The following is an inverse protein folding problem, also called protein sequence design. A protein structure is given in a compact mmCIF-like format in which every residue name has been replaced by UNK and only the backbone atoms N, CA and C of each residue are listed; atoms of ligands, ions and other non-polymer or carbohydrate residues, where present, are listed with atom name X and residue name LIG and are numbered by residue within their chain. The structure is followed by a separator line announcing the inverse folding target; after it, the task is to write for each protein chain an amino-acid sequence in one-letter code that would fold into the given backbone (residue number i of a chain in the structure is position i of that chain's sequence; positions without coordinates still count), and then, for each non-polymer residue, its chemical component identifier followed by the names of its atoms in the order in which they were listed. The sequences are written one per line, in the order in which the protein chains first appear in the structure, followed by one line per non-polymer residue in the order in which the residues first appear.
data_IF_117136840290
#
_entry.id   IF_117136840290
#
_cell.length_a   1.000
_cell.length_b   1.000
_cell.length_c   1.000
_cell.angle_alpha   90.00
_cell.angle_beta   90.00
_cell.angle_gamma   90.00
#
_symmetry.space_group_name_H-M   'P 1'
#
loop_
_entity.id
_entity.type
_entity.pdbx_description
1 polymer ?
#
# COMPACT_ATOMS: atom_id res chain seq x y z
N UNK A 1 -28.13 13.53 66.52
CA UNK A 1 -27.66 14.15 67.18
C UNK A 1 -27.47 15.84 66.16
N UNK A 2 -28.05 16.91 65.99
CA UNK A 2 -28.17 18.24 67.20
C UNK A 2 -26.57 18.15 66.89
N UNK A 3 -25.79 19.60 66.82
CA UNK A 3 -26.88 20.89 66.73
C UNK A 3 -25.67 21.69 66.27
N UNK A 4 -25.74 22.76 65.17
CA UNK A 4 -25.56 24.19 65.71
C UNK A 4 -24.49 25.01 66.08
N UNK A 5 -23.49 26.21 65.94
CA UNK A 5 -23.55 27.47 65.97
C UNK A 5 -22.39 27.79 65.12
N UNK A 6 -22.39 28.69 64.09
CA UNK A 6 -22.40 30.15 64.16
C UNK A 6 -21.48 31.29 64.99
N UNK A 7 -21.05 32.15 63.86
CA UNK A 7 -20.29 33.49 63.79
C UNK A 7 -19.21 33.87 62.99
N UNK A 8 -18.96 34.71 62.69
CA UNK A 8 -19.94 35.89 62.09
C UNK A 8 -18.90 37.27 61.39
N UNK A 9 -19.60 37.73 60.24
CA UNK A 9 -19.11 39.31 60.11
C UNK A 9 -17.86 38.80 59.13
N UNK A 10 -18.82 40.08 57.95
CA UNK A 10 -19.10 40.82 57.23
C UNK A 10 -17.87 41.75 56.45
N UNK A 11 -17.98 42.21 55.65
CA UNK A 11 -18.31 43.68 54.66
C UNK A 11 -17.85 43.25 53.46
N UNK A 12 -19.37 43.77 52.62
CA UNK A 12 -19.93 45.18 51.88
C UNK A 12 -19.07 45.72 50.90
N UNK A 13 -19.45 45.74 49.97
CA UNK A 13 -19.86 46.80 48.80
C UNK A 13 -20.06 46.05 47.51
N UNK A 14 -21.43 45.89 47.17
CA UNK A 14 -22.63 46.23 46.41
C UNK A 14 -22.00 47.84 45.48
N UNK A 15 -22.23 47.59 44.14
CA UNK A 15 -22.67 47.84 43.29
C UNK A 15 -23.62 46.98 42.23
N UNK A 16 -24.49 47.51 42.01
CA UNK A 16 -26.29 47.10 41.03
C UNK A 16 -25.97 47.42 39.96
N UNK A 17 -26.12 46.88 38.36
CA UNK A 17 -27.31 47.16 37.82
C UNK A 17 -27.61 46.30 36.58
N UNK A 18 -28.74 45.49 36.41
CA UNK A 18 -29.64 44.57 35.88
C UNK A 18 -29.44 45.05 34.18
N UNK A 19 -29.45 44.34 33.47
CA UNK A 19 -30.64 43.83 32.17
C UNK A 19 -30.70 42.79 32.12
N UNK A 20 -31.45 41.94 31.93
CA UNK A 20 -32.32 40.41 30.77
C UNK A 20 -32.22 40.87 29.70
N UNK A 21 -31.94 39.56 28.82
CA UNK A 21 -33.50 38.99 27.59
C UNK A 21 -32.29 37.87 27.15
N UNK A 22 -33.42 36.87 27.36
CA UNK A 22 -33.29 35.77 26.81
C UNK A 22 -32.86 35.74 25.32
N UNK A 23 -32.33 34.92 24.37
CA UNK A 23 -32.39 34.29 23.36
C UNK A 23 -31.58 33.29 22.80
N UNK A 24 -32.19 31.62 22.66
CA UNK A 24 -31.54 30.65 22.16
C UNK A 24 -31.17 30.45 20.70
N UNK A 25 -30.19 29.39 20.60
CA UNK A 25 -30.01 28.36 19.47
C UNK A 25 -29.39 28.99 18.63
N UNK A 26 -28.20 28.05 18.20
CA UNK A 26 -27.06 28.03 16.64
C UNK A 26 -26.10 28.57 16.76
N UNK A 27 -25.12 28.16 17.36
CA UNK A 27 -24.07 28.59 16.37
C UNK A 27 -23.49 27.32 15.75
N UNK A 28 -23.61 27.14 14.29
CA UNK A 28 -23.19 26.45 13.60
C UNK A 28 -21.92 25.90 13.58
N UNK A 29 -21.38 24.85 13.89
CA UNK A 29 -19.91 24.22 14.18
C UNK A 29 -20.15 24.60 12.56
N UNK A 30 -18.77 25.26 11.86
CA UNK A 30 -18.03 25.32 10.49
C UNK A 30 -16.90 24.11 11.37
N UNK A 31 -16.84 23.14 11.21
CA UNK A 31 -15.30 22.69 11.11
C UNK A 31 -14.73 22.44 9.96
N UNK A 32 -13.54 23.53 9.53
CA UNK A 32 -12.64 23.90 8.91
C UNK A 32 -11.90 22.62 8.87
N UNK A 33 -12.20 21.49 8.05
CA UNK A 33 -11.39 20.44 7.43
C UNK A 33 -10.88 21.34 6.60
N UNK A 34 -9.49 21.80 7.47
CA UNK A 34 -8.06 22.06 6.55
C UNK A 34 -7.96 21.08 6.20
N UNK A 35 -7.98 20.07 5.00
CA UNK A 35 -7.18 19.18 3.92
C UNK A 35 -6.24 20.09 3.69
N UNK A 36 -4.93 20.04 4.13
CA UNK A 36 -4.14 20.67 3.49
C UNK A 36 -3.93 20.11 2.23
N UNK A 37 -3.93 20.32 1.11
CA UNK A 37 -3.54 20.57 -0.27
C UNK A 37 -2.33 21.04 -0.19
N UNK A 38 -1.49 20.16 0.54
CA UNK A 38 -0.02 20.29 -0.50
C UNK A 38 0.03 19.98 -1.71
N UNK A 39 -0.33 21.21 -2.52
CA UNK A 39 0.10 20.96 -3.99
C UNK A 39 1.47 20.27 -4.36
N UNK A 40 0.83 19.04 -4.88
CA UNK A 40 1.97 18.24 -5.80
C UNK A 40 2.51 19.01 -6.42
N UNK A 41 4.06 19.71 -6.18
CA UNK A 41 4.48 20.56 -7.40
C UNK A 41 4.00 19.90 -8.67
N UNK A 42 3.23 20.81 -9.45
CA UNK A 42 3.45 19.83 -10.94
C UNK A 42 4.38 20.06 -11.53
N UNK A 43 5.83 20.26 -11.29
CA UNK A 43 6.82 19.39 -12.21
C UNK A 43 7.43 18.35 -11.26
N UNK A 44 7.32 18.06 -10.99
CA UNK A 44 8.06 16.31 -9.93
C UNK A 44 8.71 15.53 -11.18
N UNK A 45 9.75 15.79 -11.54
CA UNK A 45 10.78 14.42 -12.22
C UNK A 45 11.32 13.29 -11.38
N UNK A 46 11.23 11.97 -11.79
CA UNK A 46 11.52 11.11 -10.77
C UNK A 46 12.54 10.50 -11.63
N UNK A 47 13.54 10.34 -11.11
CA UNK A 47 14.75 9.43 -11.89
C UNK A 47 14.86 8.14 -11.79
N UNK A 48 15.19 7.42 -13.39
CA UNK A 48 14.75 5.67 -13.11
C UNK A 48 15.61 4.89 -12.35
N UNK A 49 16.55 6.17 -11.90
CA UNK A 49 17.57 5.03 -10.65
C UNK A 49 17.20 5.51 -9.31
N UNK A 50 15.96 6.03 -9.53
CA UNK A 50 15.92 6.73 -7.44
C UNK A 50 15.03 5.51 -7.05
N UNK A 51 16.37 4.92 -5.81
CA UNK A 51 15.55 3.70 -5.04
C UNK A 51 14.33 4.16 -4.32
N UNK A 52 13.71 4.99 -4.29
CA UNK A 52 12.41 5.73 -3.48
C UNK A 52 11.56 5.34 -4.38
N UNK A 53 11.24 5.00 -5.83
CA UNK A 53 10.54 4.55 -6.39
C UNK A 53 10.25 3.15 -6.91
N UNK A 54 9.23 2.77 -7.05
CA UNK A 54 9.22 1.46 -8.09
C UNK A 54 8.44 2.19 -9.47
N UNK A 55 8.94 1.68 -10.62
CA UNK A 55 8.29 2.75 -11.62
C UNK A 55 8.26 1.09 -12.78
N UNK A 56 6.48 0.97 -13.25
CA UNK A 56 6.22 -0.10 -13.78
C UNK A 56 5.69 0.04 -15.75
N UNK A 57 5.56 -0.68 -16.33
CA UNK A 57 4.69 -0.63 -17.17
C UNK A 57 3.55 -1.63 -17.25
N UNK A 58 2.41 -1.35 -17.82
CA UNK A 58 1.32 -1.89 -17.93
C UNK A 58 1.75 -3.12 -19.11
N UNK A 59 1.78 -4.43 -19.22
CA UNK A 59 1.98 -5.38 -20.27
C UNK A 59 1.78 -6.83 -19.44
N UNK A 60 2.14 -7.69 -20.38
CA UNK A 60 1.45 -9.03 -20.55
C UNK A 60 2.82 -10.06 -20.42
N UNK A 61 2.99 -10.56 -19.30
CA UNK A 61 4.32 -11.77 -19.60
C UNK A 61 4.19 -12.96 -20.43
N UNK A 62 5.11 -13.23 -20.78
CA UNK A 62 5.54 -14.34 -21.71
C UNK A 62 4.49 -15.76 -21.86
N UNK A 63 4.96 -15.92 -20.14
CA UNK A 63 4.14 -17.36 -19.52
C UNK A 63 3.00 -16.81 -18.73
N UNK A 64 2.18 -18.06 -18.77
CA UNK A 64 0.89 -17.95 -17.76
C UNK A 64 1.80 -18.45 -16.61
N UNK A 65 1.29 -17.81 -15.39
CA UNK A 65 1.69 -18.09 -14.02
C UNK A 65 0.34 -18.03 -13.19
N UNK A 66 0.08 -18.91 -12.07
CA UNK A 66 -0.73 -19.21 -11.08
C UNK A 66 -0.06 -19.18 -9.67
N UNK A 67 0.96 -19.63 -9.68
CA UNK A 67 1.74 -19.37 -8.32
C UNK A 67 2.56 -18.40 -8.03
N UNK A 68 3.66 -18.09 -8.95
CA UNK A 68 4.04 -17.07 -8.81
C UNK A 68 3.42 -15.70 -8.54
N UNK A 69 3.59 -14.86 -7.14
CA UNK A 69 2.46 -13.30 -7.61
C UNK A 69 2.94 -12.58 -8.34
N UNK A 70 4.69 -12.63 -8.81
CA UNK A 70 4.59 -11.52 -9.37
C UNK A 70 4.10 -11.98 -10.85
N UNK A 71 4.05 -12.88 -11.21
CA UNK A 71 3.95 -13.38 -12.48
C UNK A 71 1.60 -13.82 -12.98
N UNK A 72 1.40 -13.45 -11.36
CA UNK A 72 -0.17 -12.78 -12.08
C UNK A 72 -0.77 -11.66 -11.82
N UNK A 73 0.57 -10.83 -12.12
CA UNK A 73 0.16 -9.22 -12.29
C UNK A 73 0.50 -8.90 -13.83
N UNK A 74 -0.02 -7.65 -14.12
CA UNK A 74 0.25 -7.37 -15.61
C UNK A 74 1.32 -6.40 -15.08
N UNK A 75 2.03 -5.68 -14.29
CA UNK A 75 3.10 -4.95 -14.17
C UNK A 75 4.55 -5.04 -13.86
N UNK A 76 5.00 -4.96 -15.36
CA UNK A 76 6.03 -5.08 -15.65
C UNK A 76 7.37 -4.33 -15.21
N UNK A 77 8.76 -4.86 -14.40
CA UNK A 77 9.17 -3.61 -14.25
C UNK A 77 9.44 -2.64 -15.67
N UNK A 78 10.09 -1.96 -15.75
CA UNK A 78 10.50 -0.71 -16.75
C UNK A 78 12.15 0.08 -16.24
N UNK A 79 12.30 0.05 -15.09
CA UNK A 79 13.61 -0.14 -14.39
C UNK A 79 14.50 -0.96 -14.38
N UNK A 80 16.11 -0.63 -13.80
CA UNK A 80 16.64 -1.61 -13.42
C UNK A 80 16.43 -1.69 -11.59
N UNK A 81 16.22 -0.29 -11.15
CA UNK A 81 16.35 -0.52 -9.76
C UNK A 81 15.18 -1.36 -9.41
N UNK A 82 13.65 -1.02 -10.19
CA UNK A 82 12.11 -1.91 -9.82
C UNK A 82 12.60 -3.39 -10.11
N UNK A 83 13.06 -4.08 -11.26
CA UNK A 83 13.89 -5.43 -11.41
C UNK A 83 14.78 -5.59 -10.28
N UNK A 84 16.07 -5.11 -9.90
CA UNK A 84 16.57 -5.65 -8.51
C UNK A 84 15.63 -5.56 -6.99
N UNK A 85 14.33 -4.86 -7.28
CA UNK A 85 13.68 -4.92 -6.03
C UNK A 85 12.67 -5.71 -6.53
N UNK A 86 12.04 -5.79 -7.44
CA UNK A 86 11.34 -7.48 -7.78
C UNK A 86 11.86 -8.81 -7.48
N UNK A 87 12.48 -8.56 -7.89
CA UNK A 87 13.72 -9.97 -7.68
C UNK A 87 14.46 -10.29 -6.23
N UNK A 88 14.74 -9.26 -5.75
CA UNK A 88 15.36 -9.70 -4.10
C UNK A 88 13.67 -9.52 -3.10
N UNK A 89 12.72 -9.18 -3.81
CA UNK A 89 11.62 -9.46 -2.30
C UNK A 89 11.24 -10.85 -2.88
N UNK A 90 11.19 -11.22 -4.39
CA UNK A 90 10.51 -12.91 -4.84
C UNK A 90 11.69 -13.69 -4.07
N UNK A 91 13.02 -13.09 -4.33
CA UNK A 91 13.67 -14.58 -3.33
C UNK A 91 13.89 -14.20 -1.61
N UNK A 92 13.26 -13.27 -1.35
CA UNK A 92 12.72 -13.16 0.31
C UNK A 92 11.81 -14.17 0.49
N UNK A 93 10.50 -14.10 0.19
CA UNK A 93 9.60 -14.76 0.00
C UNK A 93 9.98 -15.94 -0.02
N UNK A 94 10.87 -16.81 -1.52
CA UNK A 94 11.36 -18.25 -1.82
C UNK A 94 12.01 -18.56 -0.64
N UNK A 95 12.98 -18.15 -0.14
CA UNK A 95 13.73 -18.03 0.98
C UNK A 95 12.87 -18.71 2.22
N UNK A 96 12.33 -17.98 2.61
CA UNK A 96 11.20 -18.14 4.05
C UNK A 96 10.63 -19.64 3.67
N UNK A 97 10.25 -20.03 4.73
CA UNK A 97 9.59 -21.76 5.00
C UNK A 97 8.51 -21.62 5.77
N UNK A 98 7.73 -22.69 5.80
CA UNK A 98 6.33 -22.77 6.27
C UNK A 98 6.10 -24.14 6.62
N UNK A 99 5.08 -25.16 7.28
CA UNK A 99 5.01 -26.15 7.75
C UNK A 99 3.59 -26.09 7.21
N UNK A 100 3.39 -26.95 5.86
CA UNK A 100 1.54 -27.24 5.48
C UNK A 100 1.25 -28.75 5.44
N UNK A 101 0.18 -29.29 5.97
CA UNK A 101 0.28 -30.60 5.87
C UNK A 101 0.94 -31.80 6.15
N UNK A 102 1.81 -31.26 7.15
CA UNK A 102 3.57 -31.97 7.91
C UNK A 102 4.53 -31.98 6.94
N UNK A 103 4.32 -31.11 5.89
CA UNK A 103 5.63 -31.23 4.47
C UNK A 103 6.24 -29.47 4.83
N UNK A 104 7.06 -29.18 4.80
CA UNK A 104 7.82 -27.89 4.50
C UNK A 104 7.60 -27.04 3.48
N UNK A 105 7.16 -26.18 2.95
CA UNK A 105 7.10 -25.52 1.73
C UNK A 105 7.82 -24.17 1.67
N UNK A 106 8.52 -23.35 0.36
CA UNK A 106 8.91 -21.96 0.64
C UNK A 106 7.11 -20.85 0.50
N UNK A 107 7.94 -19.61 0.80
CA UNK A 107 7.19 -19.09 0.89
C UNK A 107 6.09 -18.64 -0.27
N UNK A 108 7.04 -18.78 -1.45
CA UNK A 108 5.68 -18.57 -2.73
C UNK A 108 4.51 -19.94 -3.04
N UNK A 109 5.20 -20.89 -2.84
CA UNK A 109 3.85 -21.99 -2.43
C UNK A 109 3.29 -21.83 -1.41
N UNK A 110 3.67 -21.69 -0.16
CA UNK A 110 2.35 -20.87 1.06
C UNK A 110 1.57 -19.88 0.68
N UNK A 111 2.33 -18.52 0.07
CA UNK A 111 0.78 -17.50 -0.26
C UNK A 111 0.09 -17.81 -1.21
N UNK A 112 0.98 -18.74 -2.30
CA UNK A 112 -0.09 -18.57 -3.53
C UNK A 112 -1.34 -19.31 -2.67
N UNK A 113 -1.11 -20.73 -2.16
CA UNK A 113 -2.64 -21.19 -1.63
C UNK A 113 -3.24 -20.47 -0.85
N UNK A 114 -2.42 -19.78 0.37
CA UNK A 114 -3.22 -18.47 0.70
C UNK A 114 -3.97 -17.57 0.21
N UNK A 115 -3.55 -17.12 -0.91
CA UNK A 115 -4.23 -15.84 -1.62
C UNK A 115 -5.18 -16.43 -2.76
N UNK A 116 -4.96 -17.48 -3.06
CA UNK A 116 -5.33 -17.70 -4.60
C UNK A 116 -6.66 -19.24 -3.95
N UNK A 117 -7.46 -18.86 -3.90
CA UNK A 117 -8.50 -20.34 -3.34
C UNK A 117 -8.59 -21.21 -4.27
N UNK A 118 -8.12 -21.01 -5.79
CA UNK A 118 -7.79 -22.11 -6.42
C UNK A 118 -7.21 -23.22 -6.54
N UNK A 119 -6.12 -23.00 -5.55
CA UNK A 119 -5.06 -24.01 -5.26
C UNK A 119 -5.19 -24.61 -3.85
N UNK A 120 -6.23 -24.25 -3.08
CA UNK A 120 -6.77 -24.93 -2.12
C UNK A 120 -7.01 -26.16 -2.10
N UNK A 121 -6.65 -27.05 -1.73
CA UNK A 121 -7.04 -28.49 -1.94
C UNK A 121 -6.09 -29.11 -2.72
N UNK A 122 -5.48 -28.46 -3.92
CA UNK A 122 -4.67 -29.30 -4.76
C UNK A 122 -3.45 -30.10 -3.78
N UNK A 123 -2.68 -30.66 -4.46
CA UNK A 123 -1.79 -32.07 -4.18
C UNK A 123 -0.34 -30.87 -4.38
N UNK A 124 -0.01 -31.43 -3.14
CA UNK A 124 1.33 -29.89 -2.35
C UNK A 124 2.25 -30.37 -3.33
N UNK A 125 2.73 -31.75 -3.40
CA UNK A 125 4.31 -32.02 -4.47
C UNK A 125 3.69 -31.20 -6.07
N UNK A 126 2.66 -31.36 -6.57
CA UNK A 126 2.40 -30.82 -7.73
C UNK A 126 2.36 -29.16 -7.71
N UNK A 127 2.20 -28.78 -6.76
CA UNK A 127 2.50 -27.61 -6.53
C UNK A 127 3.59 -26.55 -6.21
N UNK A 128 4.43 -27.49 -5.48
CA UNK A 128 5.65 -27.25 -5.45
C UNK A 128 6.92 -27.32 -7.04
N UNK A 129 6.27 -28.42 -7.43
CA UNK A 129 7.18 -28.51 -9.04
C UNK A 129 6.72 -27.44 -9.66
N UNK A 130 5.21 -27.18 -9.88
CA UNK A 130 4.79 -26.02 -10.66
C UNK A 130 5.68 -24.53 -10.38
N UNK A 131 5.78 -24.33 -9.18
CA UNK A 131 6.43 -23.34 -8.29
C UNK A 131 7.68 -23.42 -9.18
N UNK A 132 8.74 -24.65 -8.86
CA UNK A 132 10.07 -24.50 -9.57
C UNK A 132 10.18 -24.05 -10.79
N UNK A 133 9.06 -24.61 -11.45
CA UNK A 133 8.91 -24.19 -13.29
C UNK A 133 8.59 -23.16 -13.27
N UNK A 134 7.77 -22.27 -12.44
CA UNK A 134 7.54 -20.83 -12.95
C UNK A 134 7.86 -19.94 -12.25
N UNK A 135 8.79 -20.03 -11.11
CA UNK A 135 9.63 -19.48 -10.94
C UNK A 135 11.11 -19.23 -11.46
N UNK A 136 11.71 -19.95 -12.35
CA UNK A 136 13.03 -20.57 -13.06
C UNK A 136 12.09 -19.17 -14.47
N UNK A 137 11.18 -19.78 -14.97
CA UNK A 137 10.58 -18.65 -15.83
C UNK A 137 10.48 -17.40 -15.75
N UNK A 138 9.85 -16.99 -14.81
CA UNK A 138 9.74 -15.41 -14.03
C UNK A 138 11.19 -14.87 -13.93
N UNK A 139 11.87 -15.68 -13.46
CA UNK A 139 13.40 -15.27 -13.38
C UNK A 139 14.19 -14.65 -14.84
N UNK A 140 14.10 -15.96 -15.87
CA UNK A 140 14.48 -15.69 -16.87
C UNK A 140 13.92 -14.43 -18.22
N UNK A 141 12.55 -14.57 -17.61
CA UNK A 141 11.95 -13.34 -18.33
C UNK A 141 11.82 -11.97 -18.00
N UNK A 142 11.86 -12.19 -16.38
CA UNK A 142 12.67 -10.52 -15.90
C UNK A 142 13.99 -10.31 -15.74
N UNK A 143 14.71 -11.30 -16.58
CA UNK A 143 16.15 -10.63 -16.86
C UNK A 143 16.56 -10.41 -18.39
N UNK A 144 15.30 -10.64 -19.06
CA UNK A 144 15.32 -10.52 -20.92
C UNK A 144 14.75 -9.36 -20.70
N UNK A 145 13.87 -8.58 -19.82
CA UNK A 145 13.15 -7.06 -20.13
C UNK A 145 13.98 -6.46 -20.54
N UNK A 146 13.42 -5.47 -21.74
CA UNK A 146 14.20 -4.35 -22.15
C UNK A 146 13.61 -3.02 -21.37
N UNK A 147 14.42 -2.19 -20.76
CA UNK A 147 14.44 -1.31 -19.71
C UNK A 147 14.58 0.26 -20.04
N UNK A 148 14.08 1.10 -19.52
CA UNK A 148 14.64 2.26 -19.42
C UNK A 148 15.75 2.43 -19.42
N UNK A 149 16.68 3.54 -19.87
CA UNK A 149 18.16 4.20 -20.03
C UNK A 149 17.95 4.45 -18.19
N UNK A 150 18.79 4.13 -17.43
CA UNK A 150 18.93 4.43 -16.02
C UNK A 150 19.53 5.98 -15.56
N UNK A 151 20.13 6.97 -16.67
CA UNK A 151 19.84 8.20 -16.88
C UNK A 151 18.94 8.83 -17.54
N UNK A 152 17.81 8.48 -17.23
CA UNK A 152 16.24 8.91 -18.01
C UNK A 152 15.81 9.25 -16.29
N UNK A 153 14.99 9.85 -17.21
CA UNK A 153 14.35 10.61 -16.03
C UNK A 153 12.28 10.63 -16.48
N UNK A 154 11.03 10.49 -15.82
CA UNK A 154 9.74 10.51 -16.41
C UNK A 154 9.21 11.58 -14.79
N UNK A 155 8.27 12.60 -16.00
CA UNK A 155 7.32 12.84 -14.97
C UNK A 155 6.23 12.47 -13.98
N UNK A 156 6.11 12.78 -12.77
CA UNK A 156 5.20 12.24 -12.01
C UNK A 156 3.56 12.30 -12.61
N UNK A 157 3.57 13.16 -12.77
CA UNK A 157 2.40 12.92 -13.52
C UNK A 157 2.67 12.70 -15.10
N UNK A 158 1.96 11.35 -15.59
CA UNK A 158 2.14 10.76 -16.66
C UNK A 158 0.88 9.60 -17.05
N UNK A 159 1.18 9.20 -18.30
CA UNK A 159 -0.10 8.13 -18.90
C UNK A 159 0.46 6.83 -19.16
N UNK A 160 2.20 6.88 -19.06
CA UNK A 160 2.35 5.91 -19.52
C UNK A 160 3.19 4.83 -18.51
N UNK A 161 3.49 5.12 -17.49
CA UNK A 161 3.74 3.98 -16.37
C UNK A 161 3.33 4.22 -14.72
N UNK A 162 3.48 3.06 -14.20
CA UNK A 162 2.70 3.04 -13.07
C UNK A 162 4.02 3.72 -11.72
N UNK A 163 3.83 4.47 -10.63
CA UNK A 163 4.56 4.93 -9.93
C UNK A 163 4.52 4.72 -8.80
N UNK A 164 5.12 3.76 -7.89
CA UNK A 164 4.77 3.84 -6.50
C UNK A 164 6.08 4.27 -6.11
N UNK A 165 5.80 4.85 -4.59
CA UNK A 165 6.68 5.71 -3.97
C UNK A 165 7.05 4.41 -2.90
N UNK A 166 8.55 3.74 -2.63
CA UNK A 166 8.23 3.05 -1.58
C UNK A 166 8.84 4.03 0.04
N UNK A 167 8.17 3.64 0.81
CA UNK A 167 8.06 4.52 2.21
C UNK A 167 8.63 3.78 3.24
N UNK A 168 9.77 3.55 3.75
CA UNK A 168 10.07 2.50 5.08
C UNK A 168 8.39 3.55 6.27
N UNK A 169 7.53 1.96 6.48
CA UNK A 169 7.30 2.39 7.59
C UNK A 169 7.53 1.21 8.75
N UNK A 170 8.18 1.44 9.53
CA UNK A 170 8.95 0.65 10.92
C UNK A 170 9.61 0.16 10.65
N UNK A 171 9.31 -1.29 9.93
CA UNK A 171 10.22 -2.15 9.36
C UNK A 171 9.88 -2.72 8.70
N UNK A 172 8.81 -2.32 7.75
CA UNK A 172 8.14 -2.70 6.33
C UNK A 172 8.57 -1.84 5.34
N UNK A 173 8.72 -2.10 4.06
CA UNK A 173 8.57 -1.07 3.25
C UNK A 173 7.26 -1.23 2.51
N UNK A 174 6.54 0.26 2.32
CA UNK A 174 5.53 0.08 1.91
C UNK A 174 4.76 0.77 0.49
N UNK A 175 4.85 0.38 -0.60
CA UNK A 175 4.21 0.89 -1.53
C UNK A 175 3.18 1.76 -1.94
N UNK A 176 3.46 3.34 -2.29
CA UNK A 176 1.83 3.25 -2.59
C UNK A 176 1.79 4.58 -3.43
N UNK A 177 0.61 4.05 -4.44
CA UNK A 177 0.62 4.93 -5.68
C UNK A 177 0.74 6.59 -5.57
N UNK A 178 2.12 6.84 -6.32
CA UNK A 178 2.29 8.38 -6.53
C UNK A 178 1.87 9.26 -7.44
N UNK A 179 0.88 8.49 -8.17
CA UNK A 179 0.08 9.58 -9.00
C UNK A 179 -1.70 8.91 -9.50
N UNK A 180 -2.21 9.66 -10.06
CA UNK A 180 -3.84 9.46 -10.35
C UNK A 180 -3.95 7.98 -11.30
N UNK A 181 -2.83 8.13 -12.00
CA UNK A 181 -2.69 6.73 -13.08
C UNK A 181 -2.63 5.44 -12.25
N UNK A 182 -1.25 5.06 -11.19
CA UNK A 182 -1.15 4.43 -10.33
C UNK A 182 -2.46 4.10 -9.63
N UNK A 183 -3.18 5.35 -8.69
CA UNK A 183 -3.87 5.10 -7.91
C UNK A 183 -4.94 4.39 -8.27
N UNK A 184 -5.62 4.73 -9.97
CA UNK A 184 -6.20 4.19 -10.55
C UNK A 184 -6.27 2.65 -10.68
N UNK A 185 -5.20 2.73 -11.04
CA UNK A 185 -5.19 0.72 -11.85
C UNK A 185 -4.46 -0.01 -10.48
N UNK A 186 -4.29 0.87 -9.02
CA UNK A 186 -3.81 -0.16 -7.89
C UNK A 186 -5.28 -0.43 -7.31
N UNK A 187 -6.44 0.65 -7.64
CA UNK A 187 -7.31 0.64 -6.60
C UNK A 187 -8.56 -0.73 -7.82
N UNK A 188 -8.43 -0.78 -9.22
CA UNK A 188 -8.62 -1.97 -10.06
C UNK A 188 -8.19 -3.36 -9.89
N UNK A 189 -7.08 -3.19 -9.27
CA UNK A 189 -6.42 -4.54 -9.24
C UNK A 189 -6.50 -5.16 -8.12
N UNK A 190 -6.84 -4.14 -6.94
CA UNK A 190 -7.66 -4.52 -5.60
C UNK A 190 -8.72 -5.22 -6.10
N UNK A 191 -9.69 -4.54 -6.83
CA UNK A 191 -10.87 -5.16 -6.87
C UNK A 191 -11.28 -6.21 -7.83
N UNK A 192 -10.16 -6.26 -8.96
CA UNK A 192 -10.10 -7.77 -9.64
C UNK A 192 -9.70 -9.10 -8.23
N UNK A 193 -8.79 -9.10 -7.59
CA UNK A 193 -8.10 -9.42 -6.61
C UNK A 193 -9.19 -10.26 -5.67
N UNK A 194 -10.42 -9.06 -5.19
CA UNK A 194 -11.24 -9.88 -4.19
C UNK A 194 -12.33 -10.39 -5.29
N UNK A 195 -12.70 -10.20 -6.72
CA UNK A 195 -13.63 -10.51 -7.37
C UNK A 195 -12.89 -12.90 -7.75
N UNK A 196 -11.74 -12.19 -7.70
CA UNK A 196 -11.13 -13.66 -8.21
C UNK A 196 -11.56 -14.61 -6.54
N UNK A 197 -11.60 -14.07 -6.01
CA UNK A 197 -11.47 -14.92 -4.22
C UNK A 197 -13.38 -14.67 -3.46
N UNK A 198 -14.19 -14.31 -4.34
CA UNK A 198 -15.79 -14.71 -4.10
C UNK A 198 -16.28 -16.09 -4.76
#
# INVERSE_FOLDING_TARGET
MKNNNNLDNKNKNKNKNNNNLDNKNKNKNKNNNNLNNNAIPENIDISFNDINYAIYKIGNWKNDYKINLIGTSNEIPATETTKEHVLSNMNEIRNSTFEMNGKEVNGIVALSIQLNIELQGQNLDDLINEEEKEYKNIVDEINELELEDSNGSIKLENDKFLIYKLEKDHHVTVAKPANGLTLKHHAEEIQRLKEMNE
#
